data_IF_974797398257
#
_entry.id   IF_974797398257
#
_cell.length_a   1.000
_cell.length_b   1.000
_cell.length_c   1.000
_cell.angle_alpha   90.00
_cell.angle_beta   90.00
_cell.angle_gamma   90.00
#
_symmetry.space_group_name_H-M   'P 1'
#
loop_
_entity.id
_entity.type
_entity.pdbx_description
1 polymer ?
#
# COMPACT_ATOMS: atom_id res chain seq x y z
N UNK A 1 29.81 -6.32 67.02
CA UNK A 1 30.20 -5.43 65.58
C UNK A 1 31.16 -6.02 64.72
N UNK A 2 30.25 -6.00 63.37
CA UNK A 2 30.54 -7.65 62.35
C UNK A 2 31.53 -6.75 61.45
N UNK A 3 32.18 -8.29 61.22
CA UNK A 3 33.41 -8.65 60.27
C UNK A 3 34.04 -9.68 60.34
N UNK A 4 33.30 -11.14 59.48
CA UNK A 4 34.09 -11.85 59.57
C UNK A 4 33.55 -12.60 58.31
N UNK A 5 34.49 -13.13 57.71
CA UNK A 5 34.34 -13.93 55.82
C UNK A 5 33.91 -14.88 55.86
N UNK A 6 33.83 -15.46 54.70
CA UNK A 6 33.31 -16.60 53.97
C UNK A 6 34.09 -16.84 52.38
N UNK A 7 34.97 -17.05 51.97
CA UNK A 7 35.19 -18.59 51.41
C UNK A 7 34.97 -19.04 50.01
N UNK A 8 35.73 -19.80 49.41
CA UNK A 8 35.64 -19.78 48.16
C UNK A 8 35.03 -21.53 48.36
N UNK A 9 33.79 -21.36 46.70
CA UNK A 9 33.74 -22.86 46.48
C UNK A 9 33.62 -22.60 45.22
N UNK A 10 34.49 -23.20 44.65
CA UNK A 10 35.14 -23.52 43.16
C UNK A 10 33.68 -24.68 42.43
N UNK A 11 33.21 -23.46 41.13
CA UNK A 11 32.43 -24.58 40.30
C UNK A 11 33.31 -24.26 39.23
N UNK A 12 33.84 -25.08 38.38
CA UNK A 12 34.82 -25.31 37.19
C UNK A 12 33.44 -24.94 36.27
N UNK A 13 33.54 -24.59 35.47
CA UNK A 13 33.11 -24.45 33.48
C UNK A 13 33.42 -24.88 33.02
N UNK A 14 33.05 -25.63 31.84
CA UNK A 14 33.35 -26.80 30.55
C UNK A 14 33.19 -25.58 29.51
N UNK A 15 34.56 -25.53 29.28
CA UNK A 15 35.14 -25.51 28.14
C UNK A 15 34.38 -25.92 26.73
N UNK A 16 33.44 -25.26 26.29
CA UNK A 16 32.80 -25.24 24.54
C UNK A 16 33.97 -25.10 23.55
N UNK A 17 34.51 -26.15 23.17
CA UNK A 17 35.30 -26.05 21.94
C UNK A 17 34.60 -25.58 20.50
N UNK A 18 35.27 -25.02 19.89
CA UNK A 18 34.91 -24.34 18.59
C UNK A 18 34.90 -25.32 17.45
N UNK A 19 33.60 -25.79 16.79
CA UNK A 19 33.64 -26.40 15.68
C UNK A 19 33.39 -25.52 14.65
N UNK A 20 34.76 -25.33 13.76
CA UNK A 20 34.69 -24.98 12.61
C UNK A 20 34.41 -26.01 11.29
N UNK A 21 33.22 -25.45 11.15
CA UNK A 21 32.35 -26.61 9.67
C UNK A 21 33.25 -25.83 8.30
N UNK A 22 33.91 -26.90 7.35
CA UNK A 22 34.63 -26.10 6.36
C UNK A 22 34.25 -25.56 4.96
N UNK A 23 34.00 -24.85 4.32
CA UNK A 23 33.77 -24.54 3.41
C UNK A 23 34.34 -25.28 2.27
N UNK A 24 33.63 -25.97 1.42
CA UNK A 24 33.75 -26.66 0.00
C UNK A 24 33.54 -25.58 -1.24
N UNK A 25 35.49 -25.39 -1.41
CA UNK A 25 35.68 -25.14 -2.78
C UNK A 25 35.48 -26.18 -3.65
N UNK A 26 35.09 -25.66 -4.69
CA UNK A 26 34.78 -26.75 -5.97
C UNK A 26 35.41 -25.46 -6.97
N UNK A 27 36.62 -26.21 -7.63
CA UNK A 27 37.71 -25.91 -8.63
C UNK A 27 37.02 -25.87 -10.02
N UNK A 28 37.50 -25.14 -10.54
CA UNK A 28 37.29 -24.80 -12.08
C UNK A 28 38.75 -26.48 -12.67
N UNK A 29 38.23 -26.95 -13.42
CA UNK A 29 38.96 -27.97 -14.16
C UNK A 29 38.59 -27.78 -15.81
N UNK A 30 39.61 -26.59 -16.88
CA UNK A 30 39.68 -26.81 -17.66
C UNK A 30 40.41 -28.30 -18.18
N UNK A 31 39.97 -28.75 -19.54
CA UNK A 31 40.37 -29.75 -19.96
C UNK A 31 40.51 -29.22 -21.74
N UNK A 32 41.05 -29.61 -22.15
CA UNK A 32 41.64 -29.10 -24.05
C UNK A 32 40.64 -29.55 -25.25
N UNK A 33 40.97 -28.86 -26.05
CA UNK A 33 40.59 -29.01 -27.84
C UNK A 33 40.83 -30.58 -28.09
N UNK A 34 40.20 -30.87 -29.34
CA UNK A 34 40.09 -31.17 -30.54
C UNK A 34 39.70 -31.94 -31.17
N UNK A 35 39.87 -31.62 -32.60
CA UNK A 35 39.15 -31.96 -33.91
C UNK A 35 37.65 -32.73 -34.65
N UNK A 36 36.72 -32.39 -35.13
CA UNK A 36 37.61 -31.94 -36.79
C UNK A 36 36.32 -33.01 -37.08
N UNK A 37 35.45 -32.73 -38.19
CA UNK A 37 34.61 -32.82 -39.66
C UNK A 37 33.99 -33.50 -39.93
N UNK A 38 33.34 -33.02 -41.06
CA UNK A 38 32.08 -33.53 -41.41
C UNK A 38 31.55 -34.60 -41.58
N UNK A 39 30.06 -34.84 -41.86
CA UNK A 39 29.17 -35.25 -42.91
C UNK A 39 27.45 -34.86 -42.90
N UNK A 40 27.24 -35.23 -44.11
CA UNK A 40 25.58 -35.04 -44.24
C UNK A 40 24.55 -36.42 -43.90
N UNK A 41 23.60 -35.69 -44.12
CA UNK A 41 22.37 -36.76 -43.84
C UNK A 41 21.69 -37.23 -42.92
N UNK A 42 20.60 -37.58 -42.61
CA UNK A 42 19.02 -37.31 -44.28
C UNK A 42 17.78 -36.78 -43.38
N UNK A 43 17.02 -36.79 -44.13
CA UNK A 43 15.61 -36.05 -43.55
C UNK A 43 14.89 -37.21 -43.14
N UNK A 44 13.16 -37.28 -42.93
CA UNK A 44 12.57 -37.78 -41.92
C UNK A 44 12.42 -38.17 -40.89
N UNK A 45 11.47 -37.41 -40.13
CA UNK A 45 10.56 -37.76 -38.93
C UNK A 45 10.61 -36.97 -38.01
N UNK A 46 9.08 -36.11 -38.20
CA UNK A 46 8.62 -35.10 -37.60
C UNK A 46 7.57 -34.40 -37.94
N UNK A 47 6.62 -35.14 -38.86
CA UNK A 47 5.24 -34.92 -39.54
C UNK A 47 3.83 -35.61 -39.40
N UNK A 48 3.98 -36.03 -37.67
CA UNK A 48 2.84 -37.18 -37.29
C UNK A 48 2.43 -36.10 -35.83
N UNK A 49 2.09 -35.59 -35.36
CA UNK A 49 0.63 -35.14 -34.66
C UNK A 49 -0.25 -33.61 -34.14
N UNK A 50 -0.27 -33.58 -36.21
CA UNK A 50 -1.26 -32.50 -36.21
C UNK A 50 -2.33 -32.94 -37.24
N UNK A 51 -2.71 -33.91 -36.50
CA UNK A 51 -4.52 -34.22 -37.53
C UNK A 51 -5.24 -34.73 -36.48
N UNK A 52 -5.40 -34.54 -35.57
CA UNK A 52 -7.02 -35.42 -34.59
C UNK A 52 -7.50 -34.48 -33.60
N UNK A 53 -7.85 -33.21 -33.97
CA UNK A 53 -8.24 -32.21 -32.87
C UNK A 53 -9.49 -31.45 -33.21
N UNK A 54 -10.04 -31.42 -34.54
CA UNK A 54 -10.61 -30.62 -35.12
C UNK A 54 -11.91 -31.64 -35.70
N UNK A 55 -13.31 -32.09 -34.92
CA UNK A 55 -14.01 -32.86 -35.20
C UNK A 55 -14.79 -33.74 -33.77
N UNK A 56 -15.57 -32.43 -33.13
CA UNK A 56 -16.30 -32.17 -32.50
C UNK A 56 -16.30 -31.28 -31.78
N UNK A 57 -16.91 -30.06 -32.15
CA UNK A 57 -18.60 -29.95 -31.84
C UNK A 57 -19.16 -29.13 -33.01
N UNK A 58 -20.37 -29.88 -33.79
CA UNK A 58 -20.83 -28.71 -34.68
C UNK A 58 -22.28 -30.31 -34.72
N UNK A 59 -23.37 -30.00 -34.13
CA UNK A 59 -24.78 -30.26 -33.89
C UNK A 59 -25.65 -30.04 -33.18
N UNK A 60 -26.45 -29.25 -34.11
CA UNK A 60 -27.97 -28.67 -34.29
C UNK A 60 -28.52 -27.88 -32.99
N UNK A 61 -29.45 -27.22 -33.04
CA UNK A 61 -30.68 -26.39 -34.12
C UNK A 61 -31.69 -25.72 -32.99
N UNK A 62 -31.26 -24.57 -33.54
CA UNK A 62 -33.15 -24.12 -33.85
C UNK A 62 -34.30 -23.94 -31.96
N UNK A 63 -34.36 -22.75 -31.77
CA UNK A 63 -35.28 -21.46 -32.02
C UNK A 63 -36.51 -21.48 -30.75
N UNK A 64 -37.26 -20.31 -30.08
CA UNK A 64 -37.95 -20.13 -30.47
C UNK A 64 -38.07 -18.64 -29.40
N UNK A 65 -39.34 -17.44 -29.69
CA UNK A 65 -39.35 -16.26 -29.31
C UNK A 65 -40.75 -16.18 -28.72
N UNK A 66 -40.71 -15.27 -27.19
CA UNK A 66 -41.67 -14.54 -26.66
C UNK A 66 -40.59 -12.61 -26.19
N UNK A 67 -41.40 -11.83 -25.87
CA UNK A 67 -40.94 -10.69 -25.22
C UNK A 67 -41.80 -10.49 -24.03
N UNK A 68 -41.16 -10.39 -22.83
CA UNK A 68 -42.19 -10.01 -21.29
C UNK A 68 -41.14 -8.78 -20.67
N UNK A 69 -41.79 -7.57 -20.97
CA UNK A 69 -42.97 -6.57 -20.03
C UNK A 69 -42.72 -6.52 -18.31
N UNK A 70 -42.30 -5.43 -18.58
CA UNK A 70 -42.14 -4.69 -17.06
C UNK A 70 -43.12 -4.60 -16.64
N UNK A 71 -43.76 -5.14 -15.26
CA UNK A 71 -43.71 -3.61 -14.25
C UNK A 71 -43.46 -3.76 -13.04
N UNK A 72 -42.81 -2.93 -12.21
CA UNK A 72 -43.15 -2.21 -11.25
C UNK A 72 -42.64 -0.93 -10.44
N UNK A 73 -42.89 -0.01 -11.00
CA UNK A 73 -43.21 1.32 -10.49
C UNK A 73 -43.52 1.54 -8.75
N UNK A 74 -42.96 1.61 -7.83
CA UNK A 74 -43.18 2.43 -6.81
C UNK A 74 -42.64 3.63 -6.48
N UNK A 75 -43.96 3.97 -7.01
CA UNK A 75 -43.86 5.61 -6.57
C UNK A 75 -43.81 5.96 -4.63
N UNK A 76 -42.96 6.58 -4.11
CA UNK A 76 -43.88 7.47 -2.80
C UNK A 76 -42.94 8.97 -2.41
N UNK A 77 -43.94 9.84 -2.70
CA UNK A 77 -43.99 10.90 -2.22
C UNK A 77 -44.02 11.40 -0.76
N UNK A 78 -43.82 11.85 -0.56
CA UNK A 78 -44.64 12.93 1.14
C UNK A 78 -44.45 14.19 1.26
N UNK A 79 -45.27 15.27 1.05
CA UNK A 79 -45.17 16.18 1.76
C UNK A 79 -45.51 16.37 3.08
N UNK A 80 -45.20 17.48 4.06
CA UNK A 80 -45.65 18.25 4.27
C UNK A 80 -44.48 18.78 5.68
N UNK A 81 -44.32 19.99 5.36
CA UNK A 81 -44.71 20.73 6.39
C UNK A 81 -44.73 21.29 7.62
N UNK A 82 -43.85 21.84 8.54
CA UNK A 82 -43.74 22.52 9.91
C UNK A 82 -42.30 23.13 10.00
N UNK A 83 -42.08 24.32 10.27
CA UNK A 83 -42.19 25.70 10.53
C UNK A 83 -42.65 25.54 12.45
N UNK A 84 -41.47 26.06 13.01
CA UNK A 84 -41.47 26.48 14.39
C UNK A 84 -40.23 28.00 14.51
N UNK A 85 -40.59 28.77 15.00
CA UNK A 85 -40.05 29.60 15.05
C UNK A 85 -38.84 29.70 16.48
N UNK A 86 -37.53 30.14 16.27
CA UNK A 86 -37.20 30.28 17.94
C UNK A 86 -36.67 32.00 18.09
N UNK A 87 -37.63 32.19 19.01
CA UNK A 87 -37.56 33.72 19.22
C UNK A 87 -36.96 33.60 20.80
N UNK A 88 -36.15 34.69 21.15
CA UNK A 88 -35.65 35.04 22.41
C UNK A 88 -34.90 34.18 23.52
N UNK A 89 -33.72 35.35 23.10
CA UNK A 89 -32.83 35.94 24.50
C UNK A 89 -32.70 35.32 25.61
N UNK A 90 -31.58 35.41 25.84
CA UNK A 90 -30.97 35.61 27.28
C UNK A 90 -29.75 35.97 27.90
N UNK A 91 -29.59 37.50 28.10
CA UNK A 91 -28.89 37.86 29.11
C UNK A 91 -27.36 37.73 29.50
N UNK A 92 -26.77 38.94 29.84
CA UNK A 92 -25.32 39.17 30.15
C UNK A 92 -25.21 38.31 31.78
N UNK A 93 -23.81 38.89 32.20
CA UNK A 93 -23.17 39.07 33.74
C UNK A 93 -23.24 37.64 34.29
N UNK A 94 -22.33 36.92 35.40
CA UNK A 94 -20.93 38.14 35.77
C UNK A 94 -20.13 36.73 36.26
N UNK A 95 -18.98 37.71 36.15
CA UNK A 95 -17.89 37.52 36.83
C UNK A 95 -17.63 35.89 38.33
N UNK A 96 -16.56 35.22 37.81
CA UNK A 96 -15.67 34.72 39.49
C UNK A 96 -14.59 34.07 39.32
N UNK A 97 -13.78 34.24 39.21
CA UNK A 97 -12.35 32.93 39.71
C UNK A 97 -10.95 33.49 39.34
N UNK A 98 -10.49 34.22 40.56
CA UNK A 98 -9.22 34.23 41.14
C UNK A 98 -8.72 32.70 41.26
N UNK A 99 -7.46 33.05 40.23
CA UNK A 99 -6.15 32.35 40.88
C UNK A 99 -5.10 31.71 40.21
N UNK A 100 -4.35 32.78 39.72
CA UNK A 100 -3.21 31.96 38.39
C UNK A 100 -2.47 31.27 39.93
N UNK A 101 -1.61 30.49 39.07
CA UNK A 101 -0.24 29.92 39.03
C UNK A 101 0.20 28.84 38.16
N UNK A 102 0.82 29.45 37.12
CA UNK A 102 2.11 29.04 36.36
C UNK A 102 1.85 27.43 36.21
N UNK A 103 2.10 27.35 34.50
CA UNK A 103 2.93 26.17 34.26
C UNK A 103 2.97 26.74 32.74
N UNK A 104 4.11 27.56 31.93
CA UNK A 104 4.65 27.68 30.99
C UNK A 104 4.65 25.90 30.28
N UNK A 105 3.65 25.74 29.01
CA UNK A 105 3.93 25.50 27.98
C UNK A 105 3.81 25.61 26.84
N UNK A 106 4.68 26.37 25.91
CA UNK A 106 4.50 26.57 24.52
C UNK A 106 3.44 26.22 23.77
N UNK A 107 2.80 27.82 23.38
CA UNK A 107 2.04 27.81 22.59
C UNK A 107 2.64 27.24 21.02
N UNK A 108 2.20 25.85 20.83
CA UNK A 108 2.02 25.68 19.56
C UNK A 108 0.78 25.12 18.26
N UNK A 109 0.51 26.44 18.03
CA UNK A 109 -0.67 26.57 17.31
C UNK A 109 -0.35 26.42 15.91
N UNK A 110 0.40 25.15 15.47
CA UNK A 110 -0.27 24.26 14.35
C UNK A 110 -1.07 23.51 14.73
N UNK A 111 -1.79 23.15 13.97
CA UNK A 111 -2.34 21.98 14.42
C UNK A 111 -2.07 20.88 13.23
N UNK A 112 -1.38 20.54 13.62
CA UNK A 112 -0.32 19.10 13.13
C UNK A 112 -1.37 17.79 12.99
N UNK A 113 -2.36 17.40 12.07
CA UNK A 113 -2.98 16.65 12.21
C UNK A 113 -2.41 15.37 12.65
N UNK A 114 -0.64 14.99 12.98
CA UNK A 114 -0.14 14.00 13.49
C UNK A 114 0.82 14.10 14.65
N UNK A 115 0.32 15.82 15.32
CA UNK A 115 1.18 15.98 16.40
C UNK A 115 2.35 15.70 16.17
N UNK A 116 3.21 14.88 17.28
CA UNK A 116 4.85 15.08 17.50
C UNK A 116 5.49 13.70 16.11
N UNK A 117 4.50 12.90 15.35
CA UNK A 117 4.85 12.52 14.13
C UNK A 117 4.86 13.18 12.88
N UNK A 118 4.58 14.59 13.03
CA UNK A 118 4.42 15.06 11.55
C UNK A 118 5.78 15.01 11.24
N UNK A 119 6.54 15.65 11.94
CA UNK A 119 8.27 15.98 11.47
C UNK A 119 8.47 14.66 10.79
N UNK A 120 8.10 13.31 11.22
CA UNK A 120 8.83 11.79 10.51
C UNK A 120 8.02 11.96 9.09
N UNK A 121 6.63 12.45 9.14
CA UNK A 121 6.01 12.26 8.13
C UNK A 121 6.10 13.24 6.88
N UNK A 122 6.65 14.40 7.30
CA UNK A 122 7.14 15.17 6.69
C UNK A 122 8.50 14.98 6.25
N UNK A 123 9.45 14.52 6.82
CA UNK A 123 10.58 14.43 6.06
C UNK A 123 10.86 12.58 5.29
N UNK A 124 11.26 13.75 3.72
CA UNK A 124 11.16 12.78 2.57
C UNK A 124 12.31 11.56 2.73
N UNK A 125 13.24 11.20 3.43
CA UNK A 125 14.30 10.48 3.55
C UNK A 125 13.52 9.17 4.63
N UNK A 126 12.54 9.09 5.07
CA UNK A 126 11.60 8.45 5.64
C UNK A 126 11.22 7.24 4.65
N UNK A 127 10.87 6.43 4.82
CA UNK A 127 10.11 5.15 4.17
C UNK A 127 9.36 4.68 5.29
N UNK A 128 9.38 4.82 5.86
CA UNK A 128 8.48 3.49 7.34
C UNK A 128 8.35 4.29 8.46
N UNK A 129 7.41 4.15 9.22
CA UNK A 129 7.10 4.70 10.64
C UNK A 129 6.70 3.77 11.18
N UNK A 130 7.06 3.06 12.84
CA UNK A 130 6.23 2.28 13.50
C UNK A 130 6.65 2.30 14.51
N UNK A 131 5.13 2.12 15.75
CA UNK A 131 5.32 2.95 17.26
C UNK A 131 4.63 1.35 17.76
N UNK A 132 6.11 0.74 18.56
CA UNK A 132 5.72 -0.61 19.24
C UNK A 132 5.05 -0.18 20.43
N UNK A 133 5.56 0.66 21.53
CA UNK A 133 5.12 1.35 22.21
C UNK A 133 5.25 2.79 22.46
N UNK A 134 4.45 3.81 23.25
CA UNK A 134 4.72 5.16 23.04
C UNK A 134 6.44 5.45 23.68
N UNK A 135 7.51 4.57 24.35
CA UNK A 135 8.33 5.33 23.93
C UNK A 135 9.48 4.19 22.93
N UNK A 136 8.91 3.55 22.08
CA UNK A 136 9.52 3.24 20.98
C UNK A 136 8.69 3.44 19.74
N UNK A 137 9.08 4.44 19.11
CA UNK A 137 9.17 4.67 17.80
C UNK A 137 10.33 4.86 16.84
N UNK A 138 9.85 4.09 15.78
CA UNK A 138 10.95 3.53 15.17
C UNK A 138 11.15 4.17 13.58
N UNK A 139 11.79 4.75 12.82
CA UNK A 139 11.62 4.83 11.29
C UNK A 139 12.67 4.09 10.47
N UNK A 140 12.18 3.50 9.21
CA UNK A 140 13.22 3.51 8.66
C UNK A 140 13.86 4.07 7.19
N UNK A 141 15.18 4.19 6.89
CA UNK A 141 15.85 4.83 6.00
C UNK A 141 16.63 4.27 5.05
N UNK A 142 16.47 4.11 3.85
CA UNK A 142 17.25 3.73 2.99
C UNK A 142 17.76 1.72 3.31
N UNK A 143 16.39 1.43 3.58
CA UNK A 143 16.04 -0.11 3.98
C UNK A 143 16.94 -0.01 5.45
N UNK A 144 17.23 0.65 6.18
CA UNK A 144 17.74 0.55 7.60
C UNK A 144 16.61 1.00 8.83
N UNK A 145 16.33 0.50 9.56
CA UNK A 145 15.87 0.51 10.93
C UNK A 145 16.34 1.41 12.24
N UNK A 146 15.76 2.80 12.38
CA UNK A 146 16.92 3.28 13.80
C UNK A 146 15.67 3.61 14.55
N UNK A 147 16.04 3.52 15.95
CA UNK A 147 14.94 4.17 16.91
C UNK A 147 15.35 5.94 16.57
N UNK A 148 14.26 6.40 17.35
CA UNK A 148 13.56 7.78 17.00
C UNK A 148 13.80 8.81 18.68
N UNK A 149 14.30 9.69 19.00
CA UNK A 149 14.55 10.28 19.84
C UNK A 149 12.49 10.48 20.64
N UNK A 150 11.89 10.68 20.04
CA UNK A 150 10.18 10.58 20.26
C UNK A 150 9.46 10.21 20.88
N UNK A 151 9.33 10.07 22.19
CA UNK A 151 8.72 9.84 23.26
C UNK A 151 7.36 10.28 23.49
N UNK A 152 5.94 9.06 23.15
CA UNK A 152 4.95 9.52 23.30
C UNK A 152 4.35 9.43 24.94
N UNK A 153 3.05 9.83 25.41
CA UNK A 153 2.06 8.97 26.26
C UNK A 153 1.24 8.33 25.30
N UNK A 154 0.76 7.09 25.95
CA UNK A 154 -0.19 6.13 25.46
C UNK A 154 -2.08 6.95 24.78
N UNK A 155 -1.93 7.93 25.84
CA UNK A 155 -2.93 8.92 25.30
C UNK A 155 -2.93 9.85 24.25
N UNK A 156 -1.54 10.28 24.00
CA UNK A 156 -0.88 10.93 22.29
C UNK A 156 -0.92 10.03 21.65
N UNK A 157 -1.04 8.56 21.90
CA UNK A 157 -0.86 7.42 20.57
C UNK A 157 -2.40 7.18 20.34
N UNK A 158 -3.31 7.32 21.73
CA UNK A 158 -4.69 6.75 20.86
C UNK A 158 -4.98 8.26 20.35
N UNK A 159 -4.70 9.43 20.72
CA UNK A 159 -5.56 10.81 20.15
C UNK A 159 -5.14 11.30 18.75
N UNK A 160 -3.98 10.49 18.53
CA UNK A 160 -3.35 10.91 17.25
C UNK A 160 -3.96 9.72 16.30
N UNK A 161 -4.36 8.48 16.63
CA UNK A 161 -4.63 7.51 15.50
C UNK A 161 -6.12 7.96 15.64
N UNK A 162 -7.49 7.86 16.63
CA UNK A 162 -8.66 8.96 16.96
C UNK A 162 -8.55 9.70 15.37
N UNK A 163 -7.94 10.73 15.38
CA UNK A 163 -7.86 12.01 14.23
C UNK A 163 -7.69 11.18 13.04
N UNK A 164 -6.57 10.31 12.76
CA UNK A 164 -6.63 9.75 11.42
C UNK A 164 -7.87 8.85 11.29
N UNK A 165 -8.36 8.05 12.09
CA UNK A 165 -9.45 6.85 11.80
C UNK A 165 -10.37 7.52 11.25
N UNK A 166 -10.97 8.80 11.73
CA UNK A 166 -12.05 10.07 11.92
C UNK A 166 -11.86 10.26 10.78
N UNK A 167 -11.33 10.80 10.17
CA UNK A 167 -10.37 11.45 8.52
C UNK A 167 -10.63 10.29 7.57
N UNK A 168 -10.14 8.91 8.31
CA UNK A 168 -10.28 7.72 7.13
C UNK A 168 -11.93 7.38 6.84
N UNK A 169 -12.99 7.58 7.83
CA UNK A 169 -14.20 7.15 7.94
C UNK A 169 -14.30 5.54 8.62
N UNK A 170 -12.88 5.18 9.12
CA UNK A 170 -12.37 4.25 9.97
C UNK A 170 -13.21 3.54 11.08
N UNK A 171 -12.88 2.07 12.07
CA UNK A 171 -13.57 2.77 13.32
C UNK A 171 -12.47 0.92 13.24
N UNK A 172 -11.96 1.45 15.19
CA UNK A 172 -11.46 0.25 15.41
C UNK A 172 -11.90 0.02 17.03
N UNK A 173 -12.29 -1.10 17.56
CA UNK A 173 -12.81 -1.31 18.89
C UNK A 173 -12.12 -3.12 19.28
N UNK A 174 -12.90 -3.83 20.22
CA UNK A 174 -12.79 -4.97 20.76
C UNK A 174 -13.02 -6.14 19.50
N UNK A 175 -14.03 -5.61 18.84
CA UNK A 175 -14.25 -6.37 17.53
C UNK A 175 -13.92 -6.49 16.66
N UNK A 176 -13.19 -5.52 16.07
CA UNK A 176 -12.34 -5.12 14.34
C UNK A 176 -11.26 -4.82 15.79
N UNK A 177 -10.47 -5.00 15.84
CA UNK A 177 -8.96 -5.00 16.40
C UNK A 177 -7.59 -4.75 15.58
N UNK A 178 -7.95 -4.66 14.30
CA UNK A 178 -7.09 -4.36 13.32
C UNK A 178 -7.91 -2.80 12.44
N UNK A 179 -7.29 -2.26 12.06
CA UNK A 179 -7.42 -1.57 10.88
C UNK A 179 -6.23 -0.97 9.75
N UNK A 180 -6.80 -1.50 8.58
CA UNK A 180 -6.03 -0.70 7.44
C UNK A 180 -6.75 0.76 6.87
N UNK A 181 -6.01 1.42 6.76
CA UNK A 181 -6.02 3.34 6.23
C UNK A 181 -5.40 3.82 5.40
N UNK A 182 -5.95 4.42 5.20
CA UNK A 182 -4.76 5.70 4.02
C UNK A 182 -4.53 6.98 5.04
N UNK A 183 -3.33 7.49 5.15
CA UNK A 183 -3.20 8.87 5.11
C UNK A 183 -3.60 9.31 4.16
N UNK A 184 -3.96 11.12 4.23
CA UNK A 184 -3.66 12.18 3.34
C UNK A 184 -2.77 12.15 2.16
N UNK A 185 -1.75 12.04 2.62
CA UNK A 185 -0.36 12.03 2.13
C UNK A 185 -0.12 10.87 1.01
N UNK A 186 -1.19 9.67 0.96
CA UNK A 186 -1.08 8.63 0.51
C UNK A 186 -0.06 7.05 1.22
N UNK A 187 0.32 7.28 2.01
CA UNK A 187 1.19 6.70 3.46
C UNK A 187 0.13 5.42 3.57
N UNK A 188 -0.11 4.19 3.64
CA UNK A 188 -0.54 3.24 4.27
C UNK A 188 -0.21 2.76 5.63
N UNK A 189 -1.19 3.00 6.24
CA UNK A 189 -1.62 2.51 7.61
C UNK A 189 -2.35 1.72 8.57
N UNK A 190 -1.48 1.13 9.24
CA UNK A 190 -2.01 -0.35 10.04
C UNK A 190 -2.03 -0.01 11.45
N UNK A 191 -3.01 -0.72 11.89
CA UNK A 191 -3.16 -0.38 13.76
C UNK A 191 -3.64 -1.62 14.32
N UNK A 192 -3.50 -1.98 15.41
CA UNK A 192 -3.22 -2.91 16.12
C UNK A 192 -3.68 -2.49 17.44
N UNK A 193 -4.58 -2.73 18.29
CA UNK A 193 -5.04 -2.27 19.43
C UNK A 193 -4.46 -3.42 20.80
N UNK A 194 -4.20 -2.82 21.88
CA UNK A 194 -4.54 -3.67 23.15
C UNK A 194 -5.67 -4.77 23.13
N UNK A 195 -5.07 -6.03 23.92
CA UNK A 195 -6.22 -6.67 23.86
C UNK A 195 -5.53 -8.49 22.58
N UNK A 196 -4.89 -7.42 21.81
CA UNK A 196 -4.28 -8.47 20.64
C UNK A 196 -2.83 -8.22 21.14
N UNK A 197 -2.48 -7.25 21.18
CA UNK A 197 -1.28 -6.36 21.50
C UNK A 197 -1.02 -6.39 22.92
N UNK A 198 0.30 -6.69 23.38
CA UNK A 198 0.39 -7.42 24.93
C UNK A 198 0.08 -6.17 25.93
N UNK A 199 -0.19 -4.55 25.74
CA UNK A 199 0.02 -3.71 26.28
C UNK A 199 -0.53 -2.72 25.44
N UNK A 200 -0.13 -1.59 24.33
CA UNK A 200 0.17 -0.65 23.46
C UNK A 200 0.04 -1.52 22.19
N UNK A 201 -0.58 0.25 21.54
CA UNK A 201 -1.08 0.01 20.21
C UNK A 201 0.11 -0.10 19.48
N UNK A 202 -0.16 -0.74 18.42
CA UNK A 202 1.10 -1.44 16.75
C UNK A 202 0.41 -0.16 15.95
N UNK A 203 1.68 0.28 15.53
CA UNK A 203 1.20 1.33 14.34
C UNK A 203 2.42 1.23 13.88
N UNK A 204 1.84 1.25 12.51
CA UNK A 204 2.83 0.71 10.77
C UNK A 204 2.77 1.96 10.02
N UNK A 205 3.35 2.99 9.39
CA UNK A 205 3.03 3.70 8.34
C UNK A 205 4.15 3.67 7.44
N UNK A 206 3.64 3.24 5.94
CA UNK A 206 4.69 3.12 4.64
C UNK A 206 3.93 4.00 4.18
N UNK A 207 5.39 4.93 3.42
CA UNK A 207 5.30 6.09 3.01
C UNK A 207 5.54 5.68 1.62
N UNK A 208 4.62 6.52 0.50
CA UNK A 208 5.18 6.39 -0.61
C UNK A 208 5.64 7.67 -1.14
N UNK A 209 7.06 7.26 -1.08
CA UNK A 209 8.20 8.17 -1.17
C UNK A 209 8.19 8.87 -2.57
N UNK A 210 7.89 8.25 -3.38
CA UNK A 210 8.56 8.41 -4.85
C UNK A 210 6.94 8.50 -5.89
N UNK A 211 5.93 8.72 -5.14
CA UNK A 211 4.66 8.83 -5.50
C UNK A 211 4.37 10.06 -5.99
N UNK A 212 4.10 10.33 -7.50
CA UNK A 212 3.95 11.53 -8.12
C UNK A 212 4.87 11.69 -8.91
N UNK A 213 6.25 11.15 -8.94
CA UNK A 213 7.24 11.56 -9.73
C UNK A 213 7.00 11.46 -11.54
N UNK A 214 7.68 12.38 -11.80
CA UNK A 214 7.98 12.13 -13.42
C UNK A 214 8.67 10.87 -13.74
N UNK A 215 8.93 10.81 -15.40
CA UNK A 215 10.05 9.91 -15.63
C UNK A 215 11.22 10.48 -15.78
N UNK A 216 11.25 12.30 -15.94
CA UNK A 216 12.03 12.64 -15.66
C UNK A 216 12.82 12.72 -14.50
N UNK A 217 12.13 13.28 -13.61
CA UNK A 217 12.47 12.80 -12.21
C UNK A 217 13.00 11.75 -11.78
N UNK A 218 12.83 10.40 -12.16
CA UNK A 218 13.43 9.22 -12.45
C UNK A 218 15.11 9.33 -12.66
N UNK A 219 15.34 10.20 -14.03
CA UNK A 219 16.55 10.58 -14.58
C UNK A 219 17.48 11.07 -13.91
N UNK A 220 16.56 12.00 -12.93
CA UNK A 220 17.29 12.94 -12.17
C UNK A 220 17.79 12.95 -11.23
N UNK A 221 16.78 11.58 -10.66
CA UNK A 221 17.23 10.53 -9.11
C UNK A 221 18.46 9.31 -9.56
N UNK A 222 18.82 9.11 -10.62
CA UNK A 222 19.36 7.72 -11.27
C UNK A 222 19.11 7.06 -11.19
N UNK A 223 17.65 6.88 -11.35
CA UNK A 223 16.66 5.35 -11.21
C UNK A 223 16.96 4.55 -12.50
N UNK A 224 16.94 5.45 -13.86
CA UNK A 224 16.81 5.43 -15.11
C UNK A 224 17.83 5.83 -15.90
N UNK A 225 18.48 6.04 -16.81
CA UNK A 225 19.33 6.31 -18.18
C UNK A 225 18.21 6.97 -18.84
N UNK A 226 18.92 7.95 -19.45
CA UNK A 226 18.35 9.04 -20.14
C UNK A 226 17.71 7.92 -21.22
N UNK A 227 18.65 7.12 -22.28
CA UNK A 227 18.40 6.22 -23.05
C UNK A 227 16.79 5.70 -23.36
N UNK A 228 16.76 4.82 -21.64
CA UNK A 228 15.78 4.11 -21.11
C UNK A 228 14.25 5.26 -21.23
N UNK A 229 14.96 6.44 -20.69
CA UNK A 229 13.89 7.16 -20.84
C UNK A 229 12.92 7.40 -22.10
N UNK A 230 13.81 7.88 -22.94
CA UNK A 230 13.74 8.60 -24.05
C UNK A 230 12.89 7.16 -25.24
N UNK A 231 13.42 5.69 -24.94
CA UNK A 231 12.35 4.55 -25.24
C UNK A 231 11.08 4.63 -24.63
N UNK A 232 10.98 4.74 -23.67
CA UNK A 232 9.76 4.71 -22.85
C UNK A 232 8.64 5.88 -23.09
N UNK A 233 9.16 7.20 -23.22
CA UNK A 233 8.21 8.31 -23.51
C UNK A 233 7.76 8.01 -24.93
N UNK A 234 8.72 7.72 -26.10
CA UNK A 234 8.42 7.10 -27.50
C UNK A 234 7.75 5.65 -27.24
N UNK A 235 7.69 4.60 -26.22
CA UNK A 235 6.50 3.78 -26.45
C UNK A 235 5.06 4.29 -26.06
N UNK A 236 5.28 4.64 -24.76
CA UNK A 236 3.97 5.18 -24.91
C UNK A 236 2.80 6.50 -25.71
N UNK A 237 3.76 7.16 -26.24
CA UNK A 237 3.05 8.10 -27.06
C UNK A 237 2.80 7.08 -28.81
N UNK A 238 3.52 5.61 -28.93
CA UNK A 238 3.01 4.72 -30.17
C UNK A 238 2.04 3.74 -29.24
N UNK A 239 1.30 4.08 -28.02
CA UNK A 239 0.71 3.57 -27.20
C UNK A 239 0.62 1.71 -27.30
N UNK A 240 2.06 1.64 -27.04
CA UNK A 240 2.87 0.21 -26.93
C UNK A 240 2.09 -0.28 -25.64
N UNK A 241 1.78 -1.64 -25.81
CA UNK A 241 1.62 -2.49 -24.59
C UNK A 241 3.15 -2.87 -23.56
N UNK A 242 2.88 -2.27 -22.64
CA UNK A 242 3.85 -2.08 -21.80
C UNK A 242 3.64 -2.98 -20.11
N UNK A 243 4.65 -3.33 -19.80
CA UNK A 243 4.43 -4.89 -18.66
C UNK A 243 5.50 -4.35 -17.62
N UNK A 244 5.28 -3.78 -16.22
CA UNK A 244 5.77 -3.67 -15.28
C UNK A 244 6.12 -4.60 -13.75
N UNK A 245 7.57 -4.52 -14.34
CA UNK A 245 7.66 -6.01 -13.44
C UNK A 245 9.14 -6.32 -12.56
N UNK A 246 8.67 -6.88 -11.52
CA UNK A 246 10.21 -6.96 -10.42
C UNK A 246 9.63 -7.09 -9.03
N UNK A 247 10.58 -7.40 -8.00
CA UNK A 247 10.03 -7.77 -7.07
C UNK A 247 9.28 -6.88 -6.03
N UNK A 248 8.43 -7.60 -4.99
CA UNK A 248 7.79 -6.45 -3.84
C UNK A 248 8.86 -4.89 -3.46
N UNK A 249 8.39 -4.09 -3.92
CA UNK A 249 9.10 -2.46 -3.29
C UNK A 249 10.35 -2.27 -4.34
N UNK A 250 10.28 -3.35 -5.24
CA UNK A 250 11.13 -2.40 -6.59
C UNK A 250 10.82 -1.54 -7.11
N UNK A 251 9.90 -0.72 -6.65
CA UNK A 251 9.42 0.67 -7.51
C UNK A 251 8.23 0.47 -8.56
N UNK A 252 8.09 -0.55 -8.77
CA UNK A 252 6.70 -0.87 -10.30
C UNK A 252 6.01 -0.15 -10.26
N UNK A 253 5.15 0.37 -8.83
CA UNK A 253 4.08 1.51 -8.85
C UNK A 253 4.05 2.74 -8.96
N UNK A 254 5.57 3.15 -8.52
CA UNK A 254 6.49 4.66 -8.96
C UNK A 254 6.66 4.40 -10.58
N UNK A 255 6.91 3.34 -11.37
CA UNK A 255 7.29 3.79 -12.78
C UNK A 255 6.00 3.70 -13.38
N UNK A 256 4.75 2.75 -13.10
CA UNK A 256 3.99 2.85 -13.76
C UNK A 256 3.36 4.00 -13.40
N UNK A 257 3.67 4.80 -12.58
CA UNK A 257 2.32 6.24 -12.21
C UNK A 257 3.19 7.07 -13.13
N UNK A 258 4.26 7.53 -12.83
CA UNK A 258 5.65 7.82 -13.96
C UNK A 258 5.22 7.91 -15.26
N UNK A 259 5.23 6.41 -16.09
CA UNK A 259 4.55 6.33 -17.48
C UNK A 259 3.29 7.03 -17.50
N UNK A 260 2.30 6.53 -16.52
CA UNK A 260 0.81 7.08 -17.09
C UNK A 260 0.91 8.46 -16.73
N UNK A 261 1.57 9.13 -16.27
CA UNK A 261 1.83 10.31 -16.59
C UNK A 261 2.37 11.02 -17.72
N UNK A 262 3.14 10.00 -18.28
CA UNK A 262 3.53 10.59 -19.99
C UNK A 262 2.49 10.36 -20.79
N UNK A 263 1.52 9.67 -20.70
CA UNK A 263 0.71 9.88 -21.65
C UNK A 263 -0.24 11.06 -22.17
N UNK A 264 -0.54 11.35 -23.54
CA UNK A 264 -0.44 12.46 -24.19
C UNK A 264 -1.95 12.78 -23.51
N UNK A 265 -2.05 14.41 -22.68
CA UNK A 265 -3.47 15.05 -22.34
C UNK A 265 -4.82 14.17 -23.66
N UNK A 266 -4.64 14.05 -24.78
CA UNK A 266 -5.82 14.06 -25.24
C UNK A 266 -6.40 12.81 -25.70
N UNK A 267 -5.66 11.37 -24.76
CA UNK A 267 -5.97 10.34 -24.67
C UNK A 267 -7.19 10.14 -23.24
N UNK A 268 -7.83 9.36 -23.95
CA UNK A 268 -8.66 8.67 -22.59
C UNK A 268 -7.88 7.63 -21.94
N UNK A 269 -7.81 7.44 -20.26
CA UNK A 269 -7.55 6.75 -19.16
C UNK A 269 -8.18 6.19 -18.47
N UNK A 270 -8.32 4.61 -18.55
CA UNK A 270 -8.89 4.47 -17.46
C UNK A 270 -7.87 3.14 -16.48
N UNK A 271 -8.00 3.62 -15.19
CA UNK A 271 -7.01 2.64 -14.15
C UNK A 271 -8.39 1.52 -13.73
N UNK A 272 -7.67 1.06 -13.48
CA UNK A 272 -8.26 -0.46 -12.48
C UNK A 272 -7.66 -0.88 -11.37
N UNK A 273 -7.54 -0.84 -10.13
CA UNK A 273 -6.97 -0.76 -9.44
C UNK A 273 -7.74 -2.22 -8.04
N UNK A 274 -6.83 -2.90 -7.52
CA UNK A 274 -7.12 -3.21 -6.04
C UNK A 274 -7.41 -1.73 -5.06
N UNK A 275 -6.31 -1.28 -5.20
CA UNK A 275 -6.50 0.05 -4.23
C UNK A 275 -5.78 1.24 -5.26
N UNK A 276 -6.73 2.39 -4.82
CA UNK A 276 -6.35 3.33 -5.55
C UNK A 276 -5.13 4.24 -5.59
N UNK A 277 -3.80 3.79 -6.35
CA UNK A 277 -2.36 4.26 -6.29
C UNK A 277 -2.22 5.15 -7.54
N UNK A 278 -2.69 5.12 -8.44
CA UNK A 278 -2.43 5.48 -9.49
C UNK A 278 -3.24 7.12 -9.40
N UNK A 279 -2.73 8.35 -10.21
CA UNK A 279 -2.64 9.44 -10.10
C UNK A 279 -2.97 10.05 -11.51
N UNK A 280 -3.36 9.57 -12.86
CA UNK A 280 -3.44 10.63 -13.67
C UNK A 280 -3.64 11.56 -13.63
N UNK A 281 -2.92 12.63 -13.99
CA UNK A 281 -3.16 14.19 -14.34
C UNK A 281 -3.63 14.51 -15.88
N UNK A 282 -4.62 14.06 -16.10
CA UNK A 282 -5.51 13.60 -17.40
C UNK A 282 -6.56 14.07 -17.11
N UNK A 283 -7.25 15.09 -18.52
CA UNK A 283 -8.89 15.58 -18.56
C UNK A 283 -9.53 14.80 -18.42
N UNK A 284 -9.73 13.54 -19.17
CA UNK A 284 -10.33 12.37 -19.55
C UNK A 284 -9.68 11.31 -18.66
N UNK A 285 -9.64 10.61 -17.43
CA UNK A 285 -9.41 9.81 -16.62
C UNK A 285 -10.72 9.35 -15.45
N UNK A 286 -10.79 8.07 -15.65
CA UNK A 286 -11.62 7.03 -14.92
C UNK A 286 -11.05 6.44 -14.00
N UNK A 287 -11.24 6.24 -13.28
CA UNK A 287 -10.07 5.36 -11.68
C UNK A 287 -11.13 4.32 -11.37
N UNK A 288 -11.33 2.89 -11.33
CA UNK A 288 -11.92 1.97 -10.80
C UNK A 288 -11.31 0.81 -9.96
N UNK A 289 -12.13 0.71 -8.78
CA UNK A 289 -11.60 -0.27 -7.78
C UNK A 289 -12.05 -1.20 -7.57
N UNK A 290 -11.53 -2.51 -7.43
CA UNK A 290 -12.42 -3.57 -6.55
C UNK A 290 -13.18 -3.62 -5.83
N UNK A 291 -14.27 -4.24 -5.38
CA UNK A 291 -14.90 -4.01 -4.17
C UNK A 291 -14.55 -6.00 -3.32
N UNK A 292 -14.39 -5.74 -2.49
CA UNK A 292 -14.41 -7.26 -1.66
C UNK A 292 -16.49 -7.87 -1.54
N UNK A 293 -16.49 -8.55 -1.32
CA UNK A 293 -17.51 -9.60 -0.86
C UNK A 293 -17.96 -8.87 0.48
N UNK A 294 -19.44 -8.64 0.55
CA UNK A 294 -20.28 -7.98 1.33
C UNK A 294 -20.39 -9.35 2.57
N UNK A 295 -20.43 -9.50 3.70
CA UNK A 295 -20.59 -10.13 4.46
C UNK A 295 -21.63 -11.65 4.39
N UNK A 296 -22.36 -11.29 3.75
CA UNK A 296 -23.28 -12.43 2.48
C UNK A 296 -23.01 -13.09 1.96
N UNK A 297 -21.15 -12.72 1.38
CA UNK A 297 -20.41 -13.09 0.43
C UNK A 297 -21.53 -12.21 -1.06
N UNK A 298 -22.45 -11.29 -0.81
CA UNK A 298 -22.29 -10.84 -2.28
C UNK A 298 -21.83 -9.63 -2.93
N UNK A 299 -21.90 -9.00 -4.34
CA UNK A 299 -21.55 -7.58 -4.04
C UNK A 299 -19.98 -8.00 -4.64
N UNK A 300 -19.26 -8.98 -4.78
CA UNK A 300 -18.09 -8.59 -5.43
C UNK A 300 -17.97 -8.01 -6.42
N UNK A 301 -16.96 -7.08 -6.35
CA UNK A 301 -16.29 -6.81 -7.95
C UNK A 301 -15.33 -7.33 -8.18
N UNK A 302 -14.99 -7.97 -8.97
CA UNK A 302 -13.21 -8.52 -9.47
C UNK A 302 -12.53 -7.41 -10.31
N UNK A 303 -11.43 -7.20 -10.37
CA UNK A 303 -10.32 -6.89 -11.66
C UNK A 303 -11.04 -7.20 -13.06
N UNK A 304 -11.29 -8.30 -12.87
CA UNK A 304 -11.58 -9.05 -14.40
C UNK A 304 -13.13 -8.41 -15.07
N UNK A 305 -13.62 -8.17 -13.67
CA UNK A 305 -15.06 -7.70 -14.25
C UNK A 305 -14.68 -5.97 -14.40
N UNK A 306 -14.35 -5.28 -14.10
CA UNK A 306 -14.17 -3.96 -14.23
C UNK A 306 -13.35 -3.96 -15.42
N UNK A 307 -12.38 -4.88 -15.71
CA UNK A 307 -12.04 -4.88 -17.12
C UNK A 307 -12.86 -5.02 -18.71
N UNK A 308 -13.75 -6.14 -18.38
CA UNK A 308 -14.70 -6.09 -18.56
C UNK A 308 -15.15 -4.88 -18.87
N UNK A 309 -15.86 -4.36 -18.35
CA UNK A 309 -16.65 -2.88 -18.03
C UNK A 309 -15.90 -1.85 -18.68
N UNK A 310 -14.97 -1.58 -18.45
CA UNK A 310 -13.75 -0.75 -19.24
C UNK A 310 -13.93 -1.00 -20.73
N UNK A 311 -14.15 -2.39 -21.34
CA UNK A 311 -13.94 -2.46 -22.67
C UNK A 311 -15.46 -1.28 -23.27
N UNK A 312 -16.31 -1.06 -22.49
CA UNK A 312 -17.67 -0.42 -22.78
C UNK A 312 -17.41 0.73 -22.99
N UNK A 313 -16.22 1.71 -22.59
CA UNK A 313 -16.19 3.06 -21.69
C UNK A 313 -15.23 3.54 -22.97
N UNK A 314 -15.47 3.60 -24.25
CA UNK A 314 -14.68 3.74 -24.76
C UNK A 314 -14.49 5.89 -25.09
#
# INVERSE_FOLDING_TARGET
MARVPFCDVGYQSPVAQSKQTPRKQFALRREDQSNLDHSRLDKSKLDQSKLDQSKRDQSHREVSIAPDLDPDEDTNSYTGESGFAITGDLSTRTLTAKSQLVNSHSNNSHSSNYGELQPLLDDPSIEEIWINSPQRVFVARSGKSELTNIVLTSQQVQSIMDRILLWSGRRIDLAQPFVDARLPDGSRLHITIPEITSEHWAINIRKHLLRGKSLNDLVELDVMDVDVYAYLVGAVKERKNLLVSGSTQAGKTTLLNALVSSIPVTERVITIEEVFELKPKLPDCVAMQTRTSNLDGSGEISIRRLIKEALRMR
#
